data_IF_268706862832
#
_entry.id   IF_268706862832
#
_cell.length_a   1.000
_cell.length_b   1.000
_cell.length_c   1.000
_cell.angle_alpha   90.00
_cell.angle_beta   90.00
_cell.angle_gamma   90.00
#
_symmetry.space_group_name_H-M   'P 1'
#
loop_
_entity.id
_entity.type
_entity.pdbx_description
1 polymer ?
#
# COMPACT_ATOMS: atom_id res chain seq x y z
N UNK A 1 3.60 -18.19 27.07
CA UNK A 1 4.73 -16.95 26.52
C UNK A 1 4.96 -16.05 27.54
N UNK A 2 6.52 -16.03 27.29
CA UNK A 2 6.94 -14.71 28.26
C UNK A 2 6.64 -13.07 27.22
N UNK A 3 7.33 -12.36 27.95
CA UNK A 3 7.00 -10.75 27.53
C UNK A 3 8.24 -10.61 26.48
N UNK A 4 9.29 -11.67 26.71
CA UNK A 4 9.94 -11.30 25.61
C UNK A 4 9.98 -12.32 24.87
N UNK A 5 9.18 -13.40 24.76
CA UNK A 5 9.22 -13.92 23.15
C UNK A 5 7.42 -12.99 22.67
N UNK A 6 6.63 -12.85 23.14
CA UNK A 6 5.55 -12.09 22.37
C UNK A 6 6.55 -10.56 21.68
N UNK A 7 7.69 -9.99 22.33
CA UNK A 7 8.28 -9.21 21.90
C UNK A 7 9.21 -9.56 20.50
N UNK A 8 9.59 -10.47 20.41
CA UNK A 8 10.18 -11.59 19.46
C UNK A 8 9.32 -11.23 17.82
N UNK A 9 7.80 -12.03 18.50
CA UNK A 9 7.24 -12.31 17.77
C UNK A 9 6.55 -11.27 17.09
N UNK A 10 6.59 -9.78 17.84
CA UNK A 10 5.73 -8.94 16.57
C UNK A 10 6.20 -7.85 16.09
N UNK A 11 8.18 -7.98 16.48
CA UNK A 11 9.17 -7.83 16.36
C UNK A 11 9.08 -8.26 14.32
N UNK A 12 9.11 -9.57 14.62
CA UNK A 12 9.02 -10.56 13.91
C UNK A 12 7.87 -9.89 12.98
N UNK A 13 6.53 -9.76 13.24
CA UNK A 13 5.64 -9.82 12.64
C UNK A 13 5.64 -8.42 11.83
N UNK A 14 6.27 -7.43 12.35
CA UNK A 14 6.06 -5.98 11.54
C UNK A 14 7.43 -6.22 10.73
N UNK A 15 8.30 -6.70 10.62
CA UNK A 15 9.11 -6.98 9.55
C UNK A 15 8.69 -7.47 8.20
N UNK A 16 7.83 -8.42 8.96
CA UNK A 16 6.92 -9.06 7.49
C UNK A 16 6.11 -8.30 7.11
N UNK A 17 5.72 -7.32 7.39
CA UNK A 17 4.49 -6.35 6.85
C UNK A 17 5.27 -6.02 5.04
N UNK A 18 4.11 -5.98 4.49
CA UNK A 18 4.23 -6.31 2.93
C UNK A 18 4.81 -4.25 2.19
N UNK A 19 4.99 -3.64 3.43
CA UNK A 19 4.56 -2.19 2.89
C UNK A 19 5.47 -1.46 1.73
N UNK A 20 6.66 -1.94 1.36
CA UNK A 20 7.52 -1.98 0.04
C UNK A 20 7.01 -2.50 -0.69
N UNK A 21 6.42 -4.12 -0.86
CA UNK A 21 5.83 -4.27 -2.15
C UNK A 21 4.95 -3.63 -2.56
N UNK A 22 4.05 -3.42 -1.53
CA UNK A 22 2.63 -2.62 -1.87
C UNK A 22 2.88 -1.23 -2.46
N UNK A 23 3.95 -0.68 -1.66
CA UNK A 23 3.89 0.57 -2.28
C UNK A 23 4.70 0.74 -4.00
N UNK A 24 5.32 -0.22 -3.99
CA UNK A 24 6.12 -0.94 -5.48
C UNK A 24 4.70 -0.95 -6.58
N UNK A 25 4.36 -1.62 -6.07
CA UNK A 25 2.65 -2.00 -6.84
C UNK A 25 1.87 -0.47 -7.14
N UNK A 26 1.27 -0.17 -5.62
CA UNK A 26 1.16 1.64 -6.27
C UNK A 26 1.66 1.95 -7.07
N UNK A 27 2.82 2.53 -7.03
CA UNK A 27 3.60 3.66 -8.33
C UNK A 27 3.44 3.28 -9.41
N UNK A 28 3.62 1.47 -9.88
CA UNK A 28 3.38 1.01 -11.28
C UNK A 28 2.20 0.95 -11.80
N UNK A 29 0.77 0.87 -10.31
CA UNK A 29 -0.41 1.79 -11.07
C UNK A 29 -0.87 2.48 -11.33
N UNK A 30 -0.02 3.80 -10.69
CA UNK A 30 0.04 5.25 -10.94
C UNK A 30 0.69 5.57 -12.48
N UNK A 31 1.87 4.45 -12.93
CA UNK A 31 2.55 5.08 -14.05
C UNK A 31 1.97 4.21 -15.03
N UNK A 32 1.18 2.89 -14.72
CA UNK A 32 0.46 2.25 -15.89
C UNK A 32 -0.73 3.59 -16.12
N UNK A 33 -1.61 4.02 -15.02
CA UNK A 33 -2.50 5.20 -15.27
C UNK A 33 -1.96 6.54 -16.12
N UNK A 34 -1.17 6.67 -15.59
CA UNK A 34 -0.81 7.77 -16.56
C UNK A 34 -0.60 7.76 -17.71
N UNK A 35 0.35 6.56 -18.29
CA UNK A 35 0.59 5.66 -19.61
C UNK A 35 -0.99 5.90 -20.26
N UNK A 36 -1.73 5.37 -19.97
CA UNK A 36 -3.56 5.02 -20.55
C UNK A 36 -3.88 6.12 -20.84
N UNK A 37 -3.72 7.02 -19.99
CA UNK A 37 -4.32 8.52 -19.63
C UNK A 37 -3.94 9.61 -21.15
N UNK A 38 -2.83 9.39 -20.98
CA UNK A 38 -1.82 10.02 -22.29
C UNK A 38 -2.04 9.01 -23.60
N UNK A 39 -2.04 7.93 -23.66
CA UNK A 39 -2.18 7.25 -24.98
C UNK A 39 -3.80 7.82 -25.45
N UNK A 40 -4.44 8.22 -24.95
CA UNK A 40 -6.06 7.69 -25.13
C UNK A 40 -6.58 9.41 -25.09
N UNK A 41 -5.49 10.28 -24.68
CA UNK A 41 -5.96 11.99 -24.82
C UNK A 41 -6.58 12.41 -26.51
N UNK A 42 -7.97 12.47 -26.04
CA UNK A 42 -8.68 13.36 -27.26
C UNK A 42 -9.38 12.14 -28.00
N UNK A 43 -9.52 10.93 -27.32
CA UNK A 43 -10.40 10.04 -27.78
C UNK A 43 -11.83 9.73 -27.18
N UNK A 44 -12.78 9.87 -27.19
CA UNK A 44 -14.04 9.73 -26.23
C UNK A 44 -14.03 8.34 -26.07
N UNK A 45 -13.21 7.40 -25.56
CA UNK A 45 -13.66 5.84 -25.68
C UNK A 45 -14.05 5.49 -23.89
N UNK A 46 -15.28 5.09 -23.79
CA UNK A 46 -15.92 5.39 -22.32
C UNK A 46 -14.86 3.85 -21.47
N UNK A 47 -14.55 2.98 -22.43
CA UNK A 47 -13.55 2.06 -21.81
C UNK A 47 -12.60 2.32 -21.56
N UNK A 48 -11.53 3.60 -21.91
CA UNK A 48 -10.59 4.15 -21.22
C UNK A 48 -10.77 4.93 -20.03
N UNK A 49 -11.82 5.97 -19.98
CA UNK A 49 -12.48 6.48 -18.70
C UNK A 49 -12.76 5.03 -17.62
N UNK A 50 -13.04 3.92 -18.07
CA UNK A 50 -13.47 3.27 -16.74
C UNK A 50 -12.22 3.01 -16.60
N UNK A 51 -10.92 2.32 -17.71
CA UNK A 51 -9.73 1.57 -16.81
C UNK A 51 -8.67 2.87 -15.98
N UNK A 52 -8.91 4.27 -16.25
CA UNK A 52 -8.49 5.05 -15.62
C UNK A 52 -9.15 5.38 -13.99
N UNK A 53 -10.65 5.32 -14.19
CA UNK A 53 -11.07 5.44 -12.65
C UNK A 53 -10.51 4.19 -12.13
N UNK A 54 -11.25 2.58 -12.47
CA UNK A 54 -10.82 2.04 -11.91
C UNK A 54 -9.18 1.65 -11.12
N UNK A 55 -8.27 2.28 -12.03
CA UNK A 55 -6.79 2.25 -12.23
C UNK A 55 -7.05 3.40 -10.43
N UNK A 56 -7.60 4.55 -10.43
CA UNK A 56 -7.20 5.12 -9.62
C UNK A 56 -7.94 4.68 -8.15
N UNK A 57 -9.04 3.68 -8.35
CA UNK A 57 -9.76 3.93 -7.29
C UNK A 57 -8.49 2.05 -6.55
N UNK A 58 -8.02 1.23 -7.35
CA UNK A 58 -7.10 0.47 -7.00
C UNK A 58 -5.72 1.09 -6.66
N UNK A 59 -5.32 2.55 -6.69
CA UNK A 59 -4.42 3.20 -6.06
C UNK A 59 -4.62 3.69 -4.96
N UNK A 60 -5.71 4.07 -4.93
CA UNK A 60 -6.89 4.56 -3.52
C UNK A 60 -6.80 3.62 -2.31
N UNK A 61 -6.79 2.81 -2.43
CA UNK A 61 -7.50 1.62 -1.83
C UNK A 61 -5.63 0.87 -1.67
N UNK A 62 -4.72 0.89 -2.51
CA UNK A 62 -3.23 0.38 -2.27
C UNK A 62 -2.81 1.81 -1.23
N UNK A 63 -3.05 2.97 -0.75
CA UNK A 63 -2.66 3.89 -0.27
C UNK A 63 -3.55 3.64 1.07
N UNK A 64 -4.34 3.24 1.12
CA UNK A 64 -4.99 2.87 2.16
C UNK A 64 -4.49 1.83 2.86
N UNK A 65 -4.38 0.80 2.67
CA UNK A 65 -3.73 -0.62 3.06
C UNK A 65 -1.95 -0.38 3.29
N UNK A 66 -1.51 0.82 2.87
CA UNK A 66 0.17 0.78 3.04
C UNK A 66 -0.13 1.77 4.37
N UNK A 67 -0.54 2.39 4.46
CA UNK A 67 -0.68 3.94 5.93
C UNK A 67 -1.81 2.45 7.23
N UNK A 68 -2.63 1.76 7.21
CA UNK A 68 -2.83 1.23 7.95
C UNK A 68 -1.49 -0.20 8.37
N UNK A 69 -0.61 -0.65 7.63
CA UNK A 69 0.43 -1.28 7.55
C UNK A 69 1.35 -0.38 8.63
N UNK A 70 1.38 0.46 7.65
CA UNK A 70 2.63 1.86 8.41
C UNK A 70 2.40 2.16 10.10
N UNK A 71 1.29 1.97 10.17
CA UNK A 71 0.26 2.37 11.98
C UNK A 71 0.91 1.64 12.48
N UNK A 72 0.08 0.16 12.16
CA UNK A 72 0.96 -1.22 12.57
C UNK A 72 2.05 -1.28 12.93
N UNK A 73 2.57 -0.84 12.02
CA UNK A 73 4.40 -1.18 12.00
C UNK A 73 4.67 0.17 13.38
N UNK A 74 4.21 0.94 13.38
CA UNK A 74 4.71 2.06 14.36
C UNK A 74 4.04 1.68 16.18
N UNK A 75 2.37 1.34 15.77
CA UNK A 75 2.29 0.89 17.26
C UNK A 75 3.03 -0.57 18.16
N UNK A 76 3.30 -1.03 17.20
CA UNK A 76 4.38 -2.36 17.93
C UNK A 76 5.68 -2.12 17.81
N UNK A 77 6.66 -0.81 17.16
CA UNK A 77 7.38 -0.38 17.93
C UNK A 77 7.21 0.07 19.07
N UNK A 78 6.20 1.14 19.19
CA UNK A 78 5.51 1.83 20.35
C UNK A 78 5.49 1.15 21.73
N UNK A 79 4.59 -0.45 21.85
CA UNK A 79 4.46 -1.07 22.74
C UNK A 79 6.21 -1.66 22.82
N UNK A 80 7.23 -1.89 22.17
CA UNK A 80 7.95 -2.82 22.35
C UNK A 80 9.06 -1.56 23.18
N UNK A 81 8.74 -0.28 23.37
CA UNK A 81 10.25 0.73 23.21
C UNK A 81 9.24 0.82 25.12
N UNK A 82 7.72 0.90 25.22
CA UNK A 82 7.07 0.88 26.23
C UNK A 82 7.63 0.36 27.77
N UNK A 83 7.96 -0.97 27.21
CA UNK A 83 8.31 -1.98 28.37
C UNK A 83 9.80 -2.68 28.34
#
# INVERSE_FOLDING_TARGET
MSVAELRTELTSLAAQLPVSPLSTARRSTEDARASLASAWRGSDHRSAQAAVTAASAATERLARIIAALEQAAEEIAAYNECL
#
